data_IF_997369917914
#
_entry.id   IF_997369917914
#
_cell.length_a   1.000
_cell.length_b   1.000
_cell.length_c   1.000
_cell.angle_alpha   90.00
_cell.angle_beta   90.00
_cell.angle_gamma   90.00
#
_symmetry.space_group_name_H-M   'P 1'
#
loop_
_entity.id
_entity.type
_entity.pdbx_description
1 polymer ?
#
# COMPACT_ATOMS: atom_id res chain seq x y z
N UNK A 1 -4.43 17.96 -15.47
CA UNK A 1 -3.72 17.41 -16.56
C UNK A 1 -3.90 16.06 -15.56
N UNK A 2 -4.33 14.75 -15.70
CA UNK A 2 -4.34 13.59 -15.66
C UNK A 2 -3.26 12.71 -15.40
N UNK A 3 -3.13 12.48 -14.29
CA UNK A 3 -1.98 11.58 -13.24
C UNK A 3 -2.35 10.18 -13.92
N UNK A 4 -1.75 9.59 -14.95
CA UNK A 4 -1.96 8.25 -15.66
C UNK A 4 -1.34 7.72 -14.20
N UNK A 5 -1.77 6.52 -13.65
CA UNK A 5 -1.50 5.47 -12.74
C UNK A 5 -0.85 4.35 -14.38
N UNK A 6 0.59 3.83 -13.60
CA UNK A 6 1.42 3.34 -14.59
C UNK A 6 0.47 1.88 -14.63
N UNK A 7 0.89 1.20 -16.20
CA UNK A 7 0.10 -0.03 -15.84
C UNK A 7 1.08 -1.09 -15.10
N UNK A 8 0.49 -2.05 -14.83
CA UNK A 8 1.01 -2.99 -13.62
C UNK A 8 2.10 -3.84 -14.23
N UNK A 9 2.42 -4.01 -15.25
CA UNK A 9 3.58 -4.24 -15.90
C UNK A 9 5.14 -3.27 -15.78
N UNK A 10 4.75 -1.95 -15.83
CA UNK A 10 5.28 -0.87 -15.60
C UNK A 10 5.85 -1.24 -14.48
N UNK A 11 4.50 -0.93 -13.17
CA UNK A 11 4.75 -0.84 -11.65
C UNK A 11 6.02 -2.04 -11.11
N UNK A 12 5.73 -2.97 -11.86
CA UNK A 12 6.38 -4.51 -11.10
C UNK A 12 7.80 -3.89 -11.34
N UNK A 13 7.62 -3.59 -12.70
CA UNK A 13 9.68 -3.67 -13.52
C UNK A 13 9.87 -2.20 -13.23
N UNK A 14 9.32 -1.87 -12.31
CA UNK A 14 10.13 -0.33 -11.79
C UNK A 14 10.58 -0.56 -10.47
N UNK A 15 10.04 -1.13 -9.65
CA UNK A 15 9.93 -1.49 -8.32
C UNK A 15 11.14 -1.51 -7.65
N UNK A 16 11.77 -0.41 -6.90
CA UNK A 16 12.73 -0.86 -6.26
C UNK A 16 12.52 -0.35 -4.73
N UNK A 17 13.52 -1.19 -3.66
CA UNK A 17 13.42 -1.53 -2.31
C UNK A 17 13.42 -0.28 -1.80
N UNK A 18 14.50 0.95 -2.47
CA UNK A 18 14.48 2.87 -2.03
C UNK A 18 14.25 3.21 -2.95
N UNK A 19 13.28 4.60 -2.51
CA UNK A 19 13.24 5.70 -3.99
C UNK A 19 13.32 6.86 -3.01
N UNK A 20 14.07 7.97 -3.92
CA UNK A 20 13.92 9.47 -3.86
C UNK A 20 12.81 10.10 -3.98
N UNK A 21 12.65 11.12 -3.68
CA UNK A 21 11.40 11.61 -3.82
C UNK A 21 11.26 12.99 -2.92
N UNK A 22 11.51 14.23 -3.07
CA UNK A 22 11.45 15.59 -3.19
C UNK A 22 13.35 15.19 -2.20
N UNK A 23 14.11 14.96 -2.41
CA UNK A 23 15.29 14.81 -1.64
C UNK A 23 15.76 13.82 -0.30
N UNK A 24 14.47 13.36 0.14
CA UNK A 24 14.08 11.99 1.02
C UNK A 24 14.45 10.91 0.33
N UNK A 25 15.10 10.05 0.98
CA UNK A 25 15.04 8.60 0.51
C UNK A 25 14.37 7.60 0.90
N UNK A 26 13.50 7.08 0.84
CA UNK A 26 12.09 6.09 1.09
C UNK A 26 12.54 4.46 1.28
N UNK A 27 12.35 3.86 2.26
CA UNK A 27 12.37 2.48 2.53
C UNK A 27 11.42 1.89 3.11
N UNK A 28 10.75 0.75 2.47
CA UNK A 28 9.62 0.24 3.77
C UNK A 28 10.35 -0.63 4.54
N UNK A 29 10.25 0.00 5.87
CA UNK A 29 10.60 -0.81 7.13
C UNK A 29 9.87 -1.89 7.64
N UNK A 30 8.50 -1.98 7.58
CA UNK A 30 7.76 -2.85 7.83
C UNK A 30 6.71 -3.00 7.08
N UNK A 31 5.97 -4.34 6.78
CA UNK A 31 4.60 -3.86 6.21
C UNK A 31 4.06 -5.57 6.96
N UNK A 32 2.39 -5.38 7.41
CA UNK A 32 1.64 -5.59 7.92
C UNK A 32 0.54 -6.37 7.13
N UNK A 33 -0.02 -7.36 7.03
CA UNK A 33 -1.26 -7.76 6.32
C UNK A 33 -1.76 -8.72 7.25
N UNK A 34 -3.18 -8.58 7.08
CA UNK A 34 -4.07 -9.26 8.49
C UNK A 34 -5.29 -9.43 8.29
N UNK A 35 -6.22 -10.54 8.47
CA UNK A 35 -7.66 -10.48 8.18
C UNK A 35 -8.11 -9.85 8.62
N UNK A 36 -9.76 -9.25 8.59
CA UNK A 36 -10.67 -8.82 10.02
C UNK A 36 -11.44 -10.01 10.24
N UNK A 37 -11.48 -10.92 11.24
CA UNK A 37 -12.23 -11.66 11.32
C UNK A 37 -12.49 -11.65 12.60
N UNK A 38 -12.99 -10.33 13.18
CA UNK A 38 -13.74 -10.21 13.86
C UNK A 38 -15.20 -9.93 13.76
N UNK A 39 -16.09 -10.77 14.29
CA UNK A 39 -17.15 -10.87 14.36
C UNK A 39 -17.73 -9.36 13.96
N UNK A 40 -18.98 -8.81 13.11
CA UNK A 40 -19.40 -7.54 12.77
C UNK A 40 -20.87 -7.59 14.29
N UNK A 41 -20.42 -6.78 15.28
CA UNK A 41 -21.46 -6.32 16.22
C UNK A 41 -23.02 -6.79 15.60
N UNK A 42 -23.54 -6.37 14.49
CA UNK A 42 -24.32 -6.85 13.53
C UNK A 42 -24.10 -7.74 13.01
N UNK A 43 -25.14 -8.53 12.84
CA UNK A 43 -24.92 -9.63 11.78
C UNK A 43 -24.76 -9.76 10.15
N UNK A 44 -24.06 -8.74 9.61
CA UNK A 44 -23.82 -8.48 8.51
C UNK A 44 -22.36 -8.85 8.51
N UNK A 45 -21.74 -10.07 8.17
CA UNK A 45 -20.58 -10.10 7.47
C UNK A 45 -19.61 -9.48 6.63
N UNK A 46 -19.33 -8.54 7.70
CA UNK A 46 -18.42 -7.22 7.09
C UNK A 46 -17.37 -7.86 6.71
N UNK A 47 -17.60 -8.15 5.12
CA UNK A 47 -16.18 -8.50 3.91
C UNK A 47 -15.05 -8.87 4.56
N UNK A 48 -14.71 -10.35 4.35
CA UNK A 48 -13.82 -11.12 5.01
C UNK A 48 -12.94 -11.08 3.55
N UNK A 49 -11.52 -9.87 4.29
CA UNK A 49 -10.51 -9.54 3.08
C UNK A 49 -9.52 -9.05 4.21
N UNK A 50 -8.43 -9.10 3.74
CA UNK A 50 -6.87 -8.82 4.09
C UNK A 50 -6.90 -7.14 4.45
N UNK A 51 -6.63 -6.02 5.65
CA UNK A 51 -6.18 -5.02 6.02
C UNK A 51 -4.77 -5.28 5.47
N UNK A 52 -3.48 -4.36 5.13
CA UNK A 52 -2.50 -3.72 5.23
C UNK A 52 -1.79 -2.83 5.85
N UNK A 53 -0.94 -2.68 6.44
CA UNK A 53 -0.43 -1.51 7.13
C UNK A 53 1.27 -1.28 6.17
N UNK A 54 1.52 -0.49 5.76
CA UNK A 54 2.85 -0.18 5.14
C UNK A 54 3.32 0.88 6.16
N UNK A 55 4.37 0.71 6.77
CA UNK A 55 5.81 1.56 7.25
C UNK A 55 7.12 2.35 6.70
N UNK A 56 6.45 3.27 5.99
CA UNK A 56 7.56 3.81 5.52
C UNK A 56 8.85 4.45 6.35
N UNK A 57 10.24 4.43 6.06
CA UNK A 57 11.16 5.42 7.25
C UNK A 57 10.92 6.33 5.68
N UNK A 58 11.61 7.43 6.18
CA UNK A 58 12.14 8.33 5.39
C UNK A 58 13.59 8.47 5.62
N UNK A 59 14.66 9.18 4.78
CA UNK A 59 16.07 9.46 5.34
C UNK A 59 16.00 11.05 4.58
N UNK A 60 16.85 11.67 5.45
CA UNK A 60 16.94 12.84 5.00
C UNK A 60 18.29 13.47 5.46
N UNK A 61 19.32 14.42 4.68
CA UNK A 61 20.18 15.22 5.14
C UNK A 61 19.64 16.53 6.13
N UNK A 62 18.60 16.67 5.01
CA UNK A 62 17.89 17.84 5.59
C UNK A 62 16.16 17.87 6.94
N UNK A 63 15.95 18.76 7.30
CA UNK A 63 14.92 18.55 8.20
C UNK A 63 14.21 17.87 7.03
N UNK A 64 13.23 16.72 7.21
CA UNK A 64 12.11 16.23 7.04
C UNK A 64 10.89 16.80 6.98
N UNK A 65 9.89 16.76 5.69
CA UNK A 65 8.72 17.34 5.68
C UNK A 65 7.99 17.19 6.27
N UNK A 66 6.91 17.96 6.74
CA UNK A 66 5.94 17.62 7.47
C UNK A 66 4.40 17.12 6.34
N UNK A 67 4.83 17.02 5.37
CA UNK A 67 4.01 16.49 3.80
C UNK A 67 4.76 15.15 3.36
N UNK A 68 3.86 14.31 3.11
CA UNK A 68 3.92 13.12 3.04
C UNK A 68 3.95 13.27 1.40
N UNK A 69 4.55 12.17 0.29
CA UNK A 69 4.55 11.86 -1.00
C UNK A 69 3.31 11.70 -1.52
N UNK A 70 2.80 12.11 -1.97
CA UNK A 70 1.49 11.74 -2.69
C UNK A 70 1.71 9.87 -2.86
N UNK A 71 0.55 9.58 -2.63
CA UNK A 71 0.57 8.45 -3.06
C UNK A 71 -0.55 7.30 -3.97
N UNK A 72 -0.43 7.24 -5.51
CA UNK A 72 -1.29 7.01 -5.90
C UNK A 72 -2.14 5.54 -5.63
N UNK A 73 -1.36 4.64 -5.64
CA UNK A 73 -1.80 2.88 -5.29
C UNK A 73 -0.89 2.21 -4.76
N UNK A 74 -1.80 1.25 -3.82
CA UNK A 74 -0.71 0.38 -3.27
C UNK A 74 -1.31 -0.92 -3.87
N UNK A 75 -0.20 -2.14 -4.48
CA UNK A 75 -0.13 -2.96 -5.10
C UNK A 75 0.32 -4.21 -3.70
N UNK A 76 -0.55 -5.25 -3.67
CA UNK A 76 -0.04 -6.12 -3.46
C UNK A 76 0.18 -7.67 -4.47
N UNK A 77 1.04 -8.46 -4.66
CA UNK A 77 1.09 -9.75 -5.31
C UNK A 77 1.28 -10.26 -4.58
N UNK A 78 0.61 -11.44 -4.88
CA UNK A 78 0.72 -12.85 -3.57
C UNK A 78 2.01 -13.71 -4.35
N UNK A 79 3.03 -13.86 -4.16
CA UNK A 79 4.18 -14.12 -4.08
C UNK A 79 5.57 -15.07 -3.10
N UNK A 80 6.03 -15.98 -3.16
CA UNK A 80 6.66 -16.74 -2.56
C UNK A 80 8.24 -16.26 -3.44
N UNK A 81 8.80 -15.43 -4.11
CA UNK A 81 9.71 -15.20 -4.80
C UNK A 81 9.66 -13.90 -5.78
N UNK A 82 10.57 -13.07 -5.64
CA UNK A 82 10.85 -11.04 -5.70
C UNK A 82 11.11 -11.88 -7.84
N UNK A 83 11.89 -12.81 -7.96
CA UNK A 83 12.00 -13.56 -9.06
C UNK A 83 10.56 -13.49 -10.35
N UNK A 84 10.01 -13.93 -9.42
CA UNK A 84 8.09 -14.18 -9.89
C UNK A 84 7.96 -13.20 -10.28
N UNK A 85 7.99 -11.61 -9.83
CA UNK A 85 7.46 -10.10 -10.06
C UNK A 85 7.45 -9.72 -11.55
N UNK A 86 8.92 -9.80 -12.27
CA UNK A 86 8.79 -9.49 -13.81
C UNK A 86 8.32 -10.58 -14.37
N UNK A 87 7.98 -12.12 -13.97
CA UNK A 87 7.22 -12.61 -14.63
C UNK A 87 6.03 -13.01 -15.04
N UNK A 88 5.33 -12.12 -13.26
CA UNK A 88 3.92 -12.01 -13.14
C UNK A 88 3.56 -10.47 -14.05
N UNK A 89 4.65 -10.03 -14.29
CA UNK A 89 3.81 -8.66 -15.32
C UNK A 89 3.22 -9.09 -16.70
N UNK A 90 3.32 -10.25 -16.91
CA UNK A 90 3.80 -10.95 -18.54
C UNK A 90 2.26 -11.57 -18.60
N UNK A 91 2.03 -12.27 -17.44
CA UNK A 91 0.72 -13.20 -16.92
C UNK A 91 -0.13 -12.21 -16.07
N UNK A 92 -0.80 -11.53 -15.83
CA UNK A 92 -1.75 -10.93 -14.64
C UNK A 92 -2.61 -11.78 -14.59
N UNK A 93 -2.27 -12.90 -13.39
CA UNK A 93 -2.93 -13.52 -12.77
C UNK A 93 -3.96 -12.68 -11.84
N UNK A 94 -5.09 -12.43 -11.84
CA UNK A 94 -5.59 -11.31 -11.03
C UNK A 94 -6.15 -11.72 -9.90
N UNK A 95 -5.78 -13.21 -10.01
CA UNK A 95 -6.41 -14.01 -8.36
C UNK A 95 -5.11 -13.20 -7.04
N UNK A 96 -4.09 -13.23 -8.15
CA UNK A 96 -2.74 -13.17 -7.11
C UNK A 96 -2.58 -11.67 -7.21
N UNK A 97 -3.04 -10.46 -7.48
CA UNK A 97 -2.63 -9.26 -7.41
C UNK A 97 -3.83 -8.61 -7.28
N UNK A 98 -3.70 -7.56 -6.04
CA UNK A 98 -4.88 -6.87 -5.85
C UNK A 98 -4.06 -5.20 -5.97
N UNK A 99 -5.03 -4.30 -5.96
CA UNK A 99 -4.70 -2.71 -5.26
C UNK A 99 -5.59 -2.01 -4.80
N UNK A 100 -4.83 -1.01 -4.02
CA UNK A 100 -5.52 -0.38 -3.53
C UNK A 100 -5.63 1.35 -4.30
N UNK A 101 -6.73 1.90 -4.77
CA UNK A 101 -6.41 3.42 -4.84
C UNK A 101 -6.25 4.08 -3.87
N UNK A 102 -5.47 5.51 -4.25
CA UNK A 102 -5.36 6.78 -3.24
C UNK A 102 -6.40 7.26 -3.42
N UNK A 103 -6.75 8.75 -2.79
CA UNK A 103 -8.20 9.26 -2.41
C UNK A 103 -8.27 10.15 -3.41
N UNK A 104 -7.12 10.71 -4.31
CA UNK A 104 -6.81 11.95 -5.38
C UNK A 104 -7.94 10.91 -6.11
N UNK A 105 -7.55 9.73 -6.46
CA UNK A 105 -8.32 8.86 -7.95
C UNK A 105 -9.93 8.75 -7.83
N UNK A 106 -10.54 9.34 -6.63
CA UNK A 106 -11.54 9.29 -6.00
C UNK A 106 -12.22 10.37 -6.17
N UNK A 107 -11.48 11.64 -6.25
CA UNK A 107 -12.13 13.17 -6.06
C UNK A 107 -12.32 13.85 -4.95
N UNK A 108 -12.09 13.05 -3.92
CA UNK A 108 -12.08 13.54 -2.12
C UNK A 108 -11.44 14.84 -1.92
N UNK A 109 -11.90 15.62 -0.84
CA UNK A 109 -11.52 16.77 -0.22
C UNK A 109 -10.22 16.09 0.39
N UNK A 110 -9.52 17.17 0.50
CA UNK A 110 -8.22 16.90 1.25
C UNK A 110 -8.49 16.15 3.00
N UNK A 111 -9.65 16.81 3.67
CA UNK A 111 -9.84 16.26 4.88
C UNK A 111 -10.58 14.57 4.94
N UNK A 112 -11.20 14.53 3.97
CA UNK A 112 -11.83 13.21 3.55
C UNK A 112 -10.82 12.25 3.15
N UNK A 113 -9.86 12.37 2.82
CA UNK A 113 -8.44 11.78 2.24
C UNK A 113 -7.95 11.47 3.52
N UNK A 114 -7.91 12.18 4.50
CA UNK A 114 -6.99 11.97 6.08
C UNK A 114 -7.84 10.63 6.83
N UNK A 115 -9.59 10.95 6.44
CA UNK A 115 -10.39 10.44 7.73
C UNK A 115 -10.49 8.76 7.51
N UNK A 116 -10.34 7.89 8.69
CA UNK A 116 -10.09 6.92 8.34
C UNK A 116 -11.33 6.09 7.56
N UNK A 117 -12.61 6.82 8.29
CA UNK A 117 -13.92 6.06 7.88
C UNK A 117 -14.26 5.82 6.58
N UNK A 118 -13.86 7.42 5.93
CA UNK A 118 -13.96 7.71 4.62
C UNK A 118 -12.98 6.57 3.73
N UNK A 119 -11.70 6.54 3.83
CA UNK A 119 -11.15 5.20 3.56
C UNK A 119 -11.72 4.07 3.25
N UNK A 120 -12.15 3.41 4.64
CA UNK A 120 -13.06 2.05 4.67
C UNK A 120 -14.03 2.16 4.15
N UNK A 121 -14.79 3.46 4.12
CA UNK A 121 -15.90 3.50 2.83
C UNK A 121 -15.70 3.52 1.60
N UNK A 122 -14.83 4.19 0.92
CA UNK A 122 -14.52 4.13 -0.30
C UNK A 122 -13.24 3.42 -0.79
N UNK A 123 -12.93 2.66 -0.02
CA UNK A 123 -11.88 1.42 -0.20
C UNK A 123 -10.62 2.41 -1.00
N UNK A 124 -10.05 3.33 -0.49
CA UNK A 124 -8.58 4.12 -1.05
C UNK A 124 -7.97 3.92 0.52
N UNK A 125 -6.47 4.30 -0.07
CA UNK A 125 -5.18 4.07 0.86
C UNK A 125 -5.37 5.70 1.67
N UNK A 126 -5.27 4.67 2.83
CA UNK A 126 -4.99 6.26 4.13
C UNK A 126 -3.28 6.39 3.75
N UNK A 127 -2.87 8.00 4.01
CA UNK A 127 -1.37 8.09 3.83
C UNK A 127 -1.13 9.07 5.06
N UNK A 128 -0.93 8.64 6.02
CA UNK A 128 -0.21 9.21 7.43
C UNK A 128 1.27 10.08 7.09
N UNK A 129 1.25 11.16 7.12
CA UNK A 129 2.84 11.73 6.78
C UNK A 129 3.48 11.83 8.02
N UNK A 130 3.20 10.54 9.19
CA UNK A 130 4.19 10.46 10.80
C UNK A 130 3.37 9.15 10.62
N UNK A 131 4.60 8.10 11.05
CA UNK A 131 4.05 6.84 11.22
C UNK A 131 3.21 6.60 12.77
N UNK A 132 2.84 5.42 12.66
CA UNK A 132 2.28 5.06 13.73
C UNK A 132 2.89 5.63 15.18
N UNK A 133 1.84 6.56 16.23
CA UNK A 133 2.30 7.04 17.44
C UNK A 133 3.66 7.85 17.55
N UNK A 134 3.39 8.50 16.04
CA UNK A 134 4.38 10.09 15.69
C UNK A 134 5.61 9.46 15.75
N UNK A 135 6.35 9.02 15.19
CA UNK A 135 7.64 8.85 15.03
C UNK A 135 7.59 9.40 13.31
N UNK A 136 8.03 10.61 13.64
CA UNK A 136 8.47 11.99 12.55
C UNK A 136 9.51 11.29 11.30
N UNK A 137 10.22 10.20 11.41
CA UNK A 137 10.88 9.84 10.44
C UNK A 137 10.08 8.52 9.74
N UNK A 138 8.87 8.68 9.99
CA UNK A 138 8.19 7.63 9.46
C UNK A 138 6.82 7.93 8.09
N UNK A 139 6.18 6.90 7.63
CA UNK A 139 4.87 7.56 6.87
C UNK A 139 4.44 6.06 7.02
N UNK A 140 3.15 6.34 7.77
CA UNK A 140 2.06 5.74 7.21
C UNK A 140 1.28 4.96 6.52
N UNK A 141 1.46 3.70 5.92
CA UNK A 141 -0.15 3.94 4.86
C UNK A 141 -0.68 2.75 5.21
N UNK A 142 -2.09 2.79 5.06
CA UNK A 142 -3.12 1.69 5.36
C UNK A 142 -4.31 1.77 4.34
N UNK A 143 -4.59 0.52 3.94
CA UNK A 143 -5.72 0.02 3.24
C UNK A 143 -6.60 -1.10 3.92
N UNK A 144 -7.86 -1.25 3.51
CA UNK A 144 -8.74 -1.94 4.41
C UNK A 144 -9.47 -3.04 3.00
N UNK A 145 -10.39 -3.63 3.34
CA UNK A 145 -11.29 -4.93 2.72
C UNK A 145 -10.41 -5.23 1.26
N UNK A 146 -9.46 -5.44 1.47
CA UNK A 146 -8.65 -6.39 0.06
C UNK A 146 -9.46 -7.84 0.20
N UNK A 147 -8.73 -8.37 -0.95
CA UNK A 147 -9.15 -9.72 -1.31
C UNK A 147 -8.95 -10.50 -0.25
N UNK A 148 -9.31 -11.66 -0.14
CA UNK A 148 -9.14 -13.04 0.45
C UNK A 148 -8.72 -13.91 -0.12
N UNK A 149 -7.15 -14.49 -0.36
CA UNK A 149 -6.41 -15.49 -0.80
C UNK A 149 -6.77 -16.82 -0.50
N UNK A 150 -7.03 -17.82 -0.77
CA UNK A 150 -7.40 -19.12 -0.71
C UNK A 150 -5.87 -19.83 -0.55
N UNK A 151 -4.99 -19.76 -0.70
CA UNK A 151 -3.73 -20.41 -0.36
C UNK A 151 -2.51 -19.44 -0.82
N UNK A 152 -1.32 -19.70 0.21
CA UNK A 152 -0.01 -19.09 0.30
C UNK A 152 -0.51 -17.79 1.27
N UNK A 153 0.53 -17.61 1.59
CA UNK A 153 0.82 -15.96 2.78
C UNK A 153 1.67 -15.70 2.43
N UNK A 154 2.60 -15.66 1.16
CA UNK A 154 4.14 -14.62 1.00
C UNK A 154 3.06 -13.76 -0.37
N UNK A 155 3.79 -12.48 0.03
CA UNK A 155 2.98 -11.45 -0.38
C UNK A 155 4.60 -10.22 -0.66
N UNK A 156 4.72 -9.58 -1.25
CA UNK A 156 5.30 -8.25 -1.36
C UNK A 156 4.55 -7.19 -2.17
N UNK A 157 4.11 -5.76 -1.54
CA UNK A 157 4.02 -4.88 -1.02
C UNK A 157 4.65 -4.07 -1.77
N UNK A 158 3.96 -3.05 -3.09
CA UNK A 158 4.14 -1.88 -3.57
C UNK A 158 3.21 -0.92 -3.65
N UNK A 159 4.32 0.36 -3.55
CA UNK A 159 3.65 1.83 -3.63
C UNK A 159 3.78 2.59 -4.54
N UNK A 160 3.21 2.76 -5.29
CA UNK A 160 2.93 3.59 -6.56
C UNK A 160 2.94 5.04 -5.71
N UNK A 161 3.99 6.14 -6.39
CA UNK A 161 3.90 7.76 -5.87
C UNK A 161 3.66 8.10 -7.00
N UNK A 162 3.57 9.33 -6.41
CA UNK A 162 3.20 10.81 -8.15
C UNK A 162 4.43 11.24 -8.48
N UNK A 163 4.33 11.13 -9.63
CA UNK A 163 5.91 11.36 -10.32
C UNK A 163 6.65 9.63 -11.07
N UNK A 164 5.59 8.37 -11.07
CA UNK A 164 5.80 7.36 -11.10
C UNK A 164 7.10 6.15 -10.81
N UNK A 165 6.85 6.76 -9.66
CA UNK A 165 8.22 5.72 -8.03
C UNK A 165 7.84 4.80 -7.84
N UNK A 166 8.15 3.66 -7.59
CA UNK A 166 7.64 2.84 -6.90
C UNK A 166 8.47 1.98 -6.03
N UNK A 167 8.04 1.79 -5.08
CA UNK A 167 8.80 1.63 -3.37
C UNK A 167 8.04 0.16 -3.64
N UNK A 168 8.93 -0.96 -3.21
CA UNK A 168 8.67 -2.15 -2.60
C UNK A 168 9.23 -3.35 -1.59
N UNK A 169 8.31 -3.97 -1.21
CA UNK A 169 9.26 -5.11 0.30
C UNK A 169 10.12 -6.13 -0.45
N UNK A 170 10.71 -6.53 0.15
CA UNK A 170 10.92 -8.09 -0.12
C UNK A 170 9.62 -8.89 -0.06
N UNK A 171 10.11 -9.99 -0.12
CA UNK A 171 8.71 -11.31 -0.05
C UNK A 171 8.51 -11.20 1.85
N UNK A 172 7.21 -11.00 1.93
CA UNK A 172 6.29 -10.69 3.57
C UNK A 172 5.28 -11.78 3.61
N UNK A 173 5.54 -12.39 4.60
CA UNK A 173 4.23 -13.66 4.93
C UNK A 173 3.21 -12.31 5.62
N UNK A 174 2.19 -12.47 5.32
CA UNK A 174 0.99 -12.38 6.14
C UNK A 174 0.32 -12.83 6.94
N UNK A 175 0.05 -12.12 8.26
CA UNK A 175 0.05 -12.71 9.73
C UNK A 175 -1.78 -13.11 9.61
N UNK A 176 -2.39 -13.85 10.24
CA UNK A 176 -3.47 -14.18 10.34
C UNK A 176 -3.93 -14.04 11.87
N UNK A 177 -4.54 -12.58 12.59
CA UNK A 177 -4.78 -12.30 13.48
C UNK A 177 -6.30 -13.01 13.46
N UNK A 178 -6.25 -13.92 14.91
CA UNK A 178 -7.43 -14.83 15.12
C UNK A 178 -8.25 -13.94 16.39
#
# INVERSE_FOLDING_TARGET
MSVNAQSVSQVLSSADESVSIRGETLTIRRVYMWANNMPGLNSNPQSSGHNITVHIRRQSESALTDDAPKVLKLHVVQTSSLNDLTSFASNLDSTRYFSWDGPQLQGLTAQESLDESAAIEHKFVLTRPRGWRGFDDEIEIQAWKGPTWAGGRDFVALVEFEGGKVLRTDVQSADVVY
#
